data_IF_559780431217
#
_entry.id   IF_559780431217
#
_cell.length_a   1.000
_cell.length_b   1.000
_cell.length_c   1.000
_cell.angle_alpha   90.00
_cell.angle_beta   90.00
_cell.angle_gamma   90.00
#
_symmetry.space_group_name_H-M   'P 1'
#
loop_
_entity.id
_entity.type
_entity.pdbx_description
1 polymer ?
#
# COMPACT_ATOMS: atom_id res chain seq x y z
N UNK A 1 -31.76 40.41 80.23
CA UNK A 1 -31.84 38.74 81.04
C UNK A 1 -31.96 37.88 80.21
N UNK A 2 -31.20 37.50 78.91
CA UNK A 2 -29.76 36.77 79.82
C UNK A 2 -30.35 34.98 79.21
N UNK A 3 -30.31 34.64 78.45
CA UNK A 3 -30.03 33.56 77.47
C UNK A 3 -27.91 33.49 78.14
N UNK A 4 -27.53 32.02 77.62
CA UNK A 4 -26.02 31.84 77.91
C UNK A 4 -26.56 30.74 79.22
N UNK A 5 -26.00 29.53 79.36
CA UNK A 5 -24.99 28.84 79.00
C UNK A 5 -25.47 27.36 79.44
N UNK A 6 -24.61 26.09 79.04
CA UNK A 6 -23.19 25.37 78.30
C UNK A 6 -23.51 24.35 77.88
N UNK A 7 -22.65 24.02 76.40
CA UNK A 7 -22.09 22.41 76.79
C UNK A 7 -20.72 22.39 76.12
N UNK A 8 -19.45 22.31 76.87
CA UNK A 8 -17.89 22.12 76.59
C UNK A 8 -17.80 21.02 77.18
N UNK A 9 -17.19 20.15 76.28
CA UNK A 9 -15.50 20.04 76.02
C UNK A 9 -15.57 19.09 74.96
N UNK A 10 -14.60 19.04 74.14
CA UNK A 10 -13.39 18.80 74.15
C UNK A 10 -12.63 19.46 72.72
N UNK A 11 -11.20 20.20 72.47
CA UNK A 11 -10.51 20.39 71.54
C UNK A 11 -10.15 19.10 70.92
N UNK A 12 -9.50 18.93 69.48
CA UNK A 12 -7.96 19.28 69.10
C UNK A 12 -8.34 19.53 67.94
N UNK A 13 -7.64 20.83 67.17
CA UNK A 13 -7.00 20.98 65.99
C UNK A 13 -5.93 20.23 65.25
N UNK A 14 -6.36 20.10 64.22
CA UNK A 14 -5.12 19.68 63.03
C UNK A 14 -5.48 19.62 61.53
N UNK A 15 -5.55 20.42 60.71
CA UNK A 15 -5.93 20.68 59.17
C UNK A 15 -4.41 21.13 58.73
N UNK A 16 -3.91 21.12 57.68
CA UNK A 16 -4.23 20.21 56.51
C UNK A 16 -2.75 19.36 55.96
N UNK A 17 -2.70 18.13 55.33
CA UNK A 17 -1.52 17.80 54.79
C UNK A 17 -2.13 17.93 52.76
N UNK A 18 -2.25 18.33 52.25
CA UNK A 18 -1.96 18.02 50.58
C UNK A 18 -0.91 17.12 50.32
N UNK A 19 -1.34 15.82 49.51
CA UNK A 19 -0.19 15.08 49.05
C UNK A 19 0.43 15.58 47.77
N UNK A 20 1.68 15.48 48.18
CA UNK A 20 2.77 16.25 46.61
C UNK A 20 2.80 15.18 45.59
N UNK A 21 3.53 15.45 44.38
CA UNK A 21 3.60 14.97 43.40
C UNK A 21 2.18 14.57 42.44
N UNK A 22 2.35 15.00 41.47
CA UNK A 22 3.23 16.40 40.19
C UNK A 22 2.01 16.63 39.33
N UNK A 23 1.99 17.94 38.50
CA UNK A 23 2.31 18.34 37.84
C UNK A 23 1.93 17.11 35.89
N UNK A 24 1.13 17.08 35.18
CA UNK A 24 0.51 18.21 34.25
C UNK A 24 -1.08 17.88 34.07
N UNK A 25 -1.43 18.71 33.84
CA UNK A 25 -3.05 19.05 33.13
C UNK A 25 -2.30 19.20 32.00
N UNK A 26 -2.09 18.00 31.61
CA UNK A 26 -2.12 18.42 29.75
C UNK A 26 -3.34 17.73 29.68
N UNK A 27 -4.59 19.09 29.43
CA UNK A 27 -5.18 18.96 28.07
C UNK A 27 -4.14 18.00 26.85
N UNK A 28 -4.53 17.04 26.49
CA UNK A 28 -3.97 17.14 24.86
C UNK A 28 -4.48 18.23 23.95
N UNK A 29 -4.35 19.55 24.06
CA UNK A 29 -5.03 20.26 23.24
C UNK A 29 -4.67 19.50 21.66
N UNK A 30 -5.77 19.60 20.96
CA UNK A 30 -5.98 19.53 19.68
C UNK A 30 -4.34 19.66 18.87
N UNK A 31 -4.10 18.92 19.02
CA UNK A 31 -2.50 18.85 18.32
C UNK A 31 -2.83 18.68 17.13
N UNK A 32 -3.21 19.14 16.20
CA UNK A 32 -3.22 19.40 14.78
C UNK A 32 -2.50 18.04 14.44
N UNK A 33 -3.04 16.69 14.52
CA UNK A 33 -2.01 15.57 13.71
C UNK A 33 -2.01 15.60 12.42
N UNK A 34 -1.37 16.37 12.00
CA UNK A 34 -0.67 16.30 10.40
C UNK A 34 -0.27 14.90 10.34
N UNK A 35 -0.98 14.29 9.20
CA UNK A 35 -1.33 12.73 9.49
C UNK A 35 0.36 12.22 9.47
N UNK A 36 0.95 11.89 10.36
CA UNK A 36 2.21 11.44 10.68
C UNK A 36 2.28 10.35 9.60
N UNK A 37 3.47 10.18 8.86
CA UNK A 37 3.65 9.32 7.56
C UNK A 37 3.96 7.77 8.53
N UNK A 38 3.24 7.16 7.85
CA UNK A 38 3.55 5.48 8.23
C UNK A 38 3.90 4.98 6.79
N UNK A 39 4.71 3.83 6.63
CA UNK A 39 5.52 3.09 6.01
C UNK A 39 4.15 2.48 5.06
N UNK A 40 4.60 2.50 4.13
CA UNK A 40 3.26 1.49 3.04
C UNK A 40 3.91 0.33 2.71
N UNK A 41 2.88 -1.01 3.47
CA UNK A 41 3.23 -2.31 3.53
C UNK A 41 3.15 -2.85 1.97
N UNK A 42 4.52 -2.91 1.15
CA UNK A 42 4.53 -3.77 0.02
C UNK A 42 3.41 -4.94 -0.13
N UNK A 43 3.30 -5.53 -1.49
CA UNK A 43 2.68 -6.96 -1.51
C UNK A 43 2.85 -7.26 -2.92
N UNK A 44 3.43 -8.57 -3.12
CA UNK A 44 4.05 -8.89 -4.20
C UNK A 44 2.85 -9.66 -5.30
N UNK A 45 3.20 -9.01 -6.72
CA UNK A 45 2.61 -9.34 -7.64
C UNK A 45 3.11 -10.17 -8.71
N UNK A 46 2.75 -10.98 -9.56
CA UNK A 46 3.18 -11.62 -10.74
C UNK A 46 2.10 -10.82 -12.20
N UNK A 47 3.02 -10.85 -12.97
CA UNK A 47 2.08 -10.49 -14.28
C UNK A 47 2.04 -11.27 -15.54
N UNK A 48 0.39 -11.77 -15.67
CA UNK A 48 0.46 -12.92 -16.72
C UNK A 48 -0.20 -12.15 -17.93
N UNK A 49 0.13 -12.79 -18.85
CA UNK A 49 -1.12 -12.24 -20.25
C UNK A 49 -1.92 -13.26 -20.40
N UNK A 50 -2.91 -12.42 -20.34
CA UNK A 50 -4.05 -13.24 -21.01
C UNK A 50 -4.91 -12.64 -21.95
N UNK A 51 -5.51 -13.01 -22.97
CA UNK A 51 -5.87 -12.06 -24.13
C UNK A 51 -5.50 -10.97 -24.64
N UNK A 52 -3.62 -11.31 -24.50
CA UNK A 52 -2.89 -10.26 -25.25
C UNK A 52 -2.63 -9.03 -24.29
N UNK A 53 -3.18 -9.42 -23.27
CA UNK A 53 -3.25 -8.20 -22.19
C UNK A 53 -2.13 -8.54 -20.86
N UNK A 54 -1.36 -7.43 -20.74
CA UNK A 54 -0.62 -7.93 -19.26
C UNK A 54 -1.80 -7.54 -17.74
N UNK A 55 -2.13 -8.76 -17.07
CA UNK A 55 -3.25 -8.87 -15.99
C UNK A 55 -1.94 -8.83 -14.61
N UNK A 56 -1.61 -8.15 -14.06
CA UNK A 56 -1.02 -8.24 -12.94
C UNK A 56 -2.18 -8.73 -11.65
N UNK A 57 -1.78 -10.01 -11.27
CA UNK A 57 -2.16 -10.95 -10.35
C UNK A 57 -1.25 -10.98 -8.65
N UNK A 58 -1.99 -10.69 -7.75
CA UNK A 58 -1.81 -10.78 -6.40
C UNK A 58 -0.83 -11.98 -6.14
N UNK A 59 -0.35 -12.00 -5.50
CA UNK A 59 0.81 -13.37 -4.64
C UNK A 59 -0.80 -13.65 -3.04
N UNK A 60 -1.00 -14.60 -3.01
CA UNK A 60 -1.84 -14.78 -1.35
C UNK A 60 -0.81 -14.15 -0.40
N UNK A 61 -1.43 -14.22 0.71
CA UNK A 61 -1.06 -12.86 1.65
C UNK A 61 0.19 -14.01 2.27
N UNK A 62 0.07 -15.39 2.43
CA UNK A 62 1.53 -16.05 3.19
C UNK A 62 2.88 -16.35 2.19
N UNK A 63 2.44 -16.15 1.15
CA UNK A 63 3.76 -15.86 -0.08
C UNK A 63 4.01 -14.69 -0.07
N UNK A 64 3.43 -13.54 -0.09
CA UNK A 64 3.63 -12.27 -0.42
C UNK A 64 4.47 -12.00 1.07
N UNK A 65 4.20 -12.61 1.97
CA UNK A 65 4.84 -12.08 3.28
C UNK A 65 6.04 -12.91 3.02
N UNK A 66 6.24 -14.20 2.64
CA UNK A 66 7.61 -14.90 2.45
C UNK A 66 8.16 -14.30 1.58
N UNK A 67 8.18 -13.89 1.07
CA UNK A 67 8.76 -13.34 -0.60
C UNK A 67 9.27 -12.07 0.29
N UNK A 68 8.59 -10.92 0.76
CA UNK A 68 8.75 -9.59 1.30
C UNK A 68 9.73 -9.86 2.75
N UNK A 69 10.02 -10.91 3.22
CA UNK A 69 11.16 -11.20 4.39
C UNK A 69 12.18 -11.88 3.87
N UNK A 70 11.99 -12.88 2.61
CA UNK A 70 13.67 -13.35 2.33
C UNK A 70 13.83 -12.36 1.47
N UNK A 71 13.20 -10.93 0.79
CA UNK A 71 13.65 -9.86 0.19
C UNK A 71 14.33 -8.67 1.36
N UNK A 72 13.48 -8.54 2.13
CA UNK A 72 14.43 -8.00 3.54
C UNK A 72 15.51 -8.47 4.04
N UNK A 73 15.83 -9.32 3.43
CA UNK A 73 17.00 -10.30 4.65
C UNK A 73 18.70 -9.62 4.09
N UNK A 74 18.45 -9.29 3.10
CA UNK A 74 19.78 -8.52 2.24
C UNK A 74 20.71 -9.52 2.41
N UNK A 75 20.35 -10.83 2.18
CA UNK A 75 21.25 -11.90 2.08
C UNK A 75 20.75 -12.71 0.72
N UNK A 76 21.94 -12.66 -0.45
CA UNK A 76 21.24 -13.10 -1.72
C UNK A 76 20.79 -12.95 -2.42
N UNK A 77 20.94 -12.31 -3.89
CA UNK A 77 20.50 -12.02 -5.19
C UNK A 77 19.75 -13.18 -5.28
N UNK A 78 20.60 -14.26 -5.78
CA UNK A 78 20.09 -15.24 -6.26
C UNK A 78 19.31 -16.37 -5.02
N UNK A 79 18.31 -15.73 -4.69
CA UNK A 79 17.30 -16.05 -3.33
C UNK A 79 16.18 -16.61 -3.96
N UNK A 80 15.58 -17.81 -3.94
CA UNK A 80 14.67 -18.62 -4.59
C UNK A 80 13.70 -19.16 -3.32
N UNK A 81 12.40 -18.70 -3.24
CA UNK A 81 11.11 -18.75 -2.66
C UNK A 81 9.81 -19.33 -3.16
N UNK A 82 9.41 -20.80 -2.99
CA UNK A 82 8.80 -21.49 -3.16
C UNK A 82 7.34 -21.00 -3.09
N UNK A 83 6.45 -20.91 -3.35
CA UNK A 83 5.03 -20.36 -3.63
C UNK A 83 4.14 -20.89 -4.09
N UNK A 84 3.16 -20.91 -4.43
CA UNK A 84 1.69 -21.48 -4.47
C UNK A 84 1.74 -23.09 -3.84
N UNK A 85 2.30 -23.12 -2.85
CA UNK A 85 2.36 -24.62 -2.23
C UNK A 85 3.79 -25.34 -3.00
N UNK A 86 4.75 -24.87 -3.20
CA UNK A 86 6.10 -25.32 -3.81
C UNK A 86 5.68 -25.59 -5.19
N UNK A 87 4.26 -25.33 -5.97
CA UNK A 87 4.12 -25.44 -7.31
C UNK A 87 5.02 -24.29 -8.42
N UNK A 88 5.39 -23.32 -7.97
CA UNK A 88 6.37 -22.46 -8.63
C UNK A 88 7.37 -21.86 -7.51
N UNK A 89 8.37 -21.59 -8.26
CA UNK A 89 9.16 -21.25 -7.38
C UNK A 89 9.52 -19.48 -8.27
N UNK A 90 9.96 -18.63 -6.94
CA UNK A 90 10.43 -17.04 -7.64
C UNK A 90 11.80 -16.71 -7.22
N UNK A 91 12.08 -16.41 -8.25
CA UNK A 91 13.66 -16.11 -8.36
C UNK A 91 13.99 -14.69 -8.19
N UNK A 92 14.10 -14.27 -6.61
CA UNK A 92 13.76 -12.53 -6.12
C UNK A 92 14.80 -11.59 -7.16
N UNK A 93 16.50 -12.62 -7.39
CA UNK A 93 17.52 -11.76 -8.27
C UNK A 93 17.05 -10.81 -9.40
N UNK A 94 16.55 -12.13 -10.49
CA UNK A 94 15.94 -11.42 -11.53
C UNK A 94 14.30 -11.00 -11.51
N UNK A 95 13.79 -11.49 -10.97
CA UNK A 95 12.47 -11.01 -10.47
C UNK A 95 11.22 -11.70 -11.76
N UNK A 96 11.60 -12.51 -11.26
CA UNK A 96 11.22 -14.10 -12.11
C UNK A 96 10.12 -15.07 -11.59
N UNK A 97 8.94 -15.66 -11.75
CA UNK A 97 8.50 -16.81 -11.42
C UNK A 97 8.38 -18.36 -12.57
N UNK A 98 9.23 -19.08 -12.50
CA UNK A 98 8.98 -20.41 -12.81
C UNK A 98 8.04 -21.23 -11.97
N UNK A 99 7.10 -22.08 -12.89
CA UNK A 99 6.61 -23.34 -12.53
C UNK A 99 7.64 -24.70 -12.46
N UNK A 100 7.38 -25.30 -11.48
CA UNK A 100 8.45 -26.42 -10.92
C UNK A 100 7.98 -28.19 -11.82
N UNK A 101 7.10 -28.33 -12.07
CA UNK A 101 6.36 -29.58 -12.12
C UNK A 101 6.32 -28.98 -13.96
N UNK A 102 5.84 -28.33 -14.47
CA UNK A 102 5.47 -27.97 -16.33
C UNK A 102 5.83 -27.04 -17.07
N UNK A 103 6.01 -27.17 -17.80
CA UNK A 103 6.85 -25.92 -18.95
C UNK A 103 5.35 -25.01 -19.24
N UNK A 104 6.47 -23.64 -18.69
CA UNK A 104 5.09 -22.49 -18.47
C UNK A 104 6.38 -21.38 -18.59
N UNK A 105 6.07 -20.26 -19.20
CA UNK A 105 7.02 -19.15 -19.38
C UNK A 105 6.79 -18.66 -18.03
N UNK A 106 8.48 -18.12 -18.00
CA UNK A 106 8.58 -17.23 -16.88
C UNK A 106 8.02 -16.45 -16.68
N UNK A 107 7.53 -15.78 -15.40
CA UNK A 107 6.31 -14.79 -15.29
C UNK A 107 7.33 -13.71 -14.55
N UNK A 108 7.02 -12.20 -15.06
CA UNK A 108 7.69 -11.22 -13.99
C UNK A 108 7.13 -10.95 -13.20
N UNK A 109 7.98 -10.66 -11.35
CA UNK A 109 7.39 -10.77 -10.15
C UNK A 109 7.62 -9.61 -9.60
N UNK A 110 6.54 -8.67 -9.42
CA UNK A 110 6.77 -7.12 -9.20
C UNK A 110 6.54 -6.96 -7.44
N UNK A 111 7.48 -6.39 -6.47
CA UNK A 111 7.12 -5.80 -5.28
C UNK A 111 6.38 -4.47 -5.25
N UNK A 112 5.42 -4.85 -4.95
CA UNK A 112 4.55 -3.52 -5.34
C UNK A 112 4.00 -2.46 -3.82
N UNK A 113 4.31 -1.44 -4.14
CA UNK A 113 3.79 -0.26 -2.98
C UNK A 113 2.93 0.71 -3.88
N UNK A 114 3.26 1.05 -5.13
CA UNK A 114 2.35 1.97 -5.64
C UNK A 114 1.81 1.98 -7.18
N UNK A 115 0.47 2.19 -7.34
CA UNK A 115 -0.62 1.59 -8.43
C UNK A 115 -1.18 2.63 -9.02
N UNK A 116 -1.38 2.76 -10.60
CA UNK A 116 -1.96 3.81 -11.20
C UNK A 116 -3.33 2.86 -12.03
N UNK A 117 -4.67 3.92 -12.00
CA UNK A 117 -5.86 3.46 -12.48
C UNK A 117 -5.56 3.02 -13.72
N UNK A 118 -5.79 1.62 -14.65
CA UNK A 118 -5.94 1.59 -15.85
C UNK A 118 -6.73 2.36 -17.08
N UNK A 119 -6.83 2.54 -17.96
CA UNK A 119 -7.42 3.26 -18.78
C UNK A 119 -8.71 2.75 -19.42
N UNK A 120 -8.87 1.05 -19.34
CA UNK A 120 -10.10 0.71 -20.36
C UNK A 120 -10.95 -0.13 -19.32
N UNK A 121 -10.09 -0.88 -18.24
CA UNK A 121 -10.92 -2.13 -17.77
C UNK A 121 -10.63 -2.23 -15.73
N UNK A 122 -10.87 -0.57 -15.18
CA UNK A 122 -10.74 -0.03 -13.91
C UNK A 122 -9.78 -0.79 -12.94
N UNK A 123 -8.71 -1.79 -13.13
CA UNK A 123 -7.75 -2.39 -12.41
C UNK A 123 -6.90 -1.72 -12.17
N UNK A 124 -6.07 -1.63 -11.31
CA UNK A 124 -5.01 -1.34 -10.98
C UNK A 124 -3.46 -1.84 -11.13
N UNK A 125 -2.67 -0.68 -11.64
CA UNK A 125 -1.42 -1.64 -12.52
C UNK A 125 -0.30 -1.04 -11.60
N UNK A 126 0.48 -1.82 -11.12
CA UNK A 126 1.63 -1.63 -10.41
C UNK A 126 2.92 -0.49 -11.26
N UNK A 127 3.60 0.59 -10.75
CA UNK A 127 4.61 0.98 -10.58
C UNK A 127 5.73 0.28 -10.81
N UNK A 128 6.92 0.57 -12.03
CA UNK A 128 8.24 -0.24 -11.39
C UNK A 128 9.00 -0.07 -10.01
N UNK A 129 9.26 -0.72 -9.26
CA UNK A 129 10.06 -0.69 -7.82
C UNK A 129 11.01 0.33 -7.79
N UNK A 130 11.54 0.25 -8.68
CA UNK A 130 12.42 2.15 -8.84
C UNK A 130 11.50 3.11 -9.07
N UNK A 131 10.53 3.52 -9.49
CA UNK A 131 9.37 4.62 -9.50
C UNK A 131 8.97 4.64 -8.48
N UNK A 132 8.34 3.00 -7.88
CA UNK A 132 7.51 3.41 -6.84
C UNK A 132 8.21 3.93 -5.21
N UNK A 133 9.69 3.46 -5.57
CA UNK A 133 10.51 4.10 -3.90
C UNK A 133 10.95 5.95 -4.65
N UNK A 134 10.69 6.39 -4.94
CA UNK A 134 10.81 7.71 -5.97
C UNK A 134 9.87 8.23 -5.47
N UNK A 135 8.32 7.40 -5.77
CA UNK A 135 7.18 7.91 -5.36
C UNK A 135 6.93 8.26 -3.89
N UNK A 136 7.45 6.91 -3.20
CA UNK A 136 7.18 6.92 -1.32
C UNK A 136 7.90 8.06 -0.66
N UNK A 137 9.21 8.27 -1.18
CA UNK A 137 10.10 9.41 -0.84
C UNK A 137 9.49 10.42 -0.92
N UNK A 138 8.85 10.91 -2.21
CA UNK A 138 8.30 12.05 -2.70
C UNK A 138 6.73 12.06 -1.30
N UNK A 139 5.92 11.12 -1.12
CA UNK A 139 5.16 11.48 -0.46
C UNK A 139 5.08 11.10 1.00
N UNK A 140 6.56 10.58 1.44
CA UNK A 140 6.60 10.81 2.97
C UNK A 140 7.54 12.26 2.97
N UNK A 141 7.96 13.04 2.13
CA UNK A 141 8.52 14.55 2.45
C UNK A 141 7.50 15.33 2.19
N UNK A 142 6.25 14.82 1.42
CA UNK A 142 5.12 15.86 0.95
C UNK A 142 3.86 16.05 2.11
N UNK A 143 3.99 14.39 3.17
CA UNK A 143 3.28 14.31 3.90
C UNK A 143 4.00 15.03 5.52
N UNK A 144 5.35 14.69 5.70
CA UNK A 144 6.15 15.20 6.98
C UNK A 144 6.03 16.78 6.75
N UNK A 145 6.22 17.50 5.60
CA UNK A 145 6.58 19.20 5.29
C UNK A 145 5.10 19.55 5.07
N UNK A 146 4.29 19.19 4.86
CA UNK A 146 3.02 19.29 4.26
C UNK A 146 3.07 20.34 2.82
N UNK A 147 4.16 19.77 2.36
CA UNK A 147 4.61 20.50 1.35
C UNK A 147 4.19 19.76 0.19
N UNK A 148 2.09 19.72 -0.13
CA UNK A 148 1.29 19.21 -1.44
C UNK A 148 1.75 19.92 -2.98
N UNK A 149 1.30 19.27 -4.08
CA UNK A 149 1.18 19.62 -5.01
C UNK A 149 3.07 19.39 -5.97
N UNK A 150 3.43 18.31 -5.13
CA UNK A 150 4.75 17.70 -5.98
C UNK A 150 4.60 17.03 -7.09
N UNK A 151 5.46 17.58 -7.95
CA UNK A 151 5.60 17.07 -9.27
C UNK A 151 6.50 15.92 -9.68
N UNK A 152 5.67 14.39 -10.16
CA UNK A 152 7.02 13.89 -10.00
C UNK A 152 7.75 13.25 -12.01
N UNK A 153 8.42 12.98 -12.43
CA UNK A 153 8.52 12.67 -14.27
C UNK A 153 8.82 11.10 -13.94
N UNK A 154 8.03 10.67 -14.64
CA UNK A 154 7.95 9.06 -14.87
C UNK A 154 9.49 9.05 -15.67
N UNK A 155 10.07 7.90 -15.94
CA UNK A 155 11.39 7.23 -16.78
C UNK A 155 10.17 7.75 -18.24
N UNK A 156 8.85 7.59 -18.50
CA UNK A 156 8.26 7.63 -19.82
C UNK A 156 7.63 9.23 -20.39
N UNK A 157 8.54 9.86 -19.55
CA UNK A 157 8.06 11.64 -19.40
C UNK A 157 6.24 11.32 -18.70
N UNK A 158 5.70 10.42 -18.25
CA UNK A 158 4.71 10.54 -17.36
C UNK A 158 5.01 11.67 -16.51
N UNK A 159 3.43 12.61 -16.50
CA UNK A 159 3.82 13.27 -15.25
C UNK A 159 2.99 13.12 -13.97
N UNK A 160 3.11 12.30 -12.53
CA UNK A 160 2.20 12.54 -11.33
C UNK A 160 2.51 13.35 -10.44
N UNK A 161 1.65 14.07 -9.90
CA UNK A 161 0.94 15.25 -9.19
C UNK A 161 0.53 14.56 -7.71
N UNK A 162 0.69 14.98 -6.55
CA UNK A 162 0.76 14.42 -5.32
C UNK A 162 -0.35 15.77 -4.60
N UNK A 163 -1.66 16.03 -4.59
CA UNK A 163 -2.41 17.07 -4.10
C UNK A 163 -2.76 16.85 -3.10
N UNK A 164 -2.88 15.74 -2.40
CA UNK A 164 -3.29 15.18 -0.85
C UNK A 164 -3.36 13.54 -0.70
N UNK A 165 -2.96 13.09 0.52
CA UNK A 165 -2.98 11.68 0.69
C UNK A 165 -4.16 11.15 -0.12
N UNK A 166 -5.16 11.94 -0.34
CA UNK A 166 -6.39 10.85 -1.01
C UNK A 166 -6.67 11.15 -2.51
N UNK A 167 -5.86 12.11 -3.52
CA UNK A 167 -5.94 12.75 -4.11
C UNK A 167 -4.77 12.60 -5.17
N UNK A 168 -4.36 11.73 -6.01
CA UNK A 168 -2.63 11.71 -6.73
C UNK A 168 -2.93 11.36 -7.83
N UNK A 169 -2.54 12.42 -9.05
CA UNK A 169 -3.25 12.14 -10.55
C UNK A 169 -1.89 11.70 -11.15
N UNK A 170 -1.95 11.04 -12.22
CA UNK A 170 -0.95 10.74 -13.32
C UNK A 170 -1.84 11.06 -14.59
N UNK A 171 -0.79 12.11 -15.26
CA UNK A 171 -0.66 12.67 -16.43
C UNK A 171 -0.22 12.07 -17.51
N UNK A 172 -0.54 11.38 -18.63
CA UNK A 172 0.28 10.83 -19.64
C UNK A 172 0.52 11.79 -20.56
N UNK A 173 2.28 11.94 -21.11
CA UNK A 173 2.61 12.65 -21.86
C UNK A 173 1.53 12.53 -23.66
N UNK A 174 0.95 13.83 -23.77
CA UNK A 174 0.88 14.05 -25.08
C UNK A 174 1.47 13.64 -26.75
N UNK A 175 0.75 12.53 -27.18
CA UNK A 175 1.66 12.38 -28.46
C UNK A 175 1.26 13.89 -29.34
N UNK A 176 2.54 13.65 -29.72
CA UNK A 176 3.09 15.63 -29.96
C UNK A 176 1.66 15.94 -31.16
N UNK A 177 1.26 16.69 -31.41
CA UNK A 177 0.15 17.20 -32.02
C UNK A 177 0.50 17.97 -33.28
N UNK A 178 0.73 16.83 -34.60
CA UNK A 178 1.49 17.67 -35.47
C UNK A 178 0.78 18.89 -36.31
N UNK A 179 1.48 20.12 -36.71
CA UNK A 179 1.13 20.97 -36.90
C UNK A 179 -0.36 21.57 -37.69
N UNK A 180 -0.95 20.58 -37.51
CA UNK A 180 -2.50 20.79 -38.48
C UNK A 180 -3.54 20.08 -37.72
N UNK A 181 -4.38 21.21 -37.09
CA UNK A 181 -5.55 21.15 -36.74
C UNK A 181 -6.39 19.95 -36.48
N UNK A 182 -6.24 19.00 -35.86
CA UNK A 182 -7.02 18.38 -35.07
C UNK A 182 -7.13 18.68 -33.37
N UNK A 183 -8.23 18.20 -33.20
CA UNK A 183 -8.67 18.67 -31.62
C UNK A 183 -8.37 17.82 -30.86
N UNK A 184 -7.64 18.61 -29.23
CA UNK A 184 -7.09 18.19 -28.43
C UNK A 184 -7.89 16.96 -27.49
N UNK A 185 -7.84 15.84 -28.36
CA UNK A 185 -8.95 15.06 -28.08
C UNK A 185 -7.78 13.76 -27.14
N UNK A 186 -6.43 13.90 -27.61
CA UNK A 186 -5.87 12.92 -26.76
C UNK A 186 -5.14 13.74 -25.72
N UNK A 187 -5.68 14.27 -24.81
CA UNK A 187 -4.99 14.63 -23.45
C UNK A 187 -5.63 13.43 -22.77
N UNK A 188 -4.69 12.02 -22.61
CA UNK A 188 -4.78 11.26 -21.77
C UNK A 188 -5.68 11.57 -20.14
N UNK A 189 -7.31 11.07 -20.01
CA UNK A 189 -7.61 11.45 -18.91
C UNK A 189 -7.09 11.24 -17.75
N UNK A 190 -6.62 12.51 -16.60
CA UNK A 190 -5.59 11.85 -15.88
C UNK A 190 -6.44 10.61 -15.13
N UNK A 191 -5.26 9.97 -14.76
CA UNK A 191 -5.74 8.51 -14.10
C UNK A 191 -5.34 8.21 -12.26
N UNK A 192 -5.96 7.90 -11.76
CA UNK A 192 -5.89 8.12 -10.35
C UNK A 192 -4.57 6.81 -9.93
N UNK A 193 -3.99 7.46 -8.83
CA UNK A 193 -2.83 7.12 -8.05
C UNK A 193 -3.16 7.02 -6.94
N UNK A 194 -2.89 5.31 -6.66
CA UNK A 194 -2.88 4.83 -4.96
C UNK A 194 -1.98 4.17 -4.63
N UNK A 195 -1.71 4.15 -3.71
CA UNK A 195 -0.85 4.00 -2.69
C UNK A 195 -1.07 2.72 -1.42
N UNK A 196 -0.54 1.64 -1.62
CA UNK A 196 -0.93 0.30 -0.74
C UNK A 196 -2.00 -0.27 -1.41
N UNK A 197 -1.88 -1.37 -1.33
CA UNK A 197 -3.01 -2.50 -1.23
C UNK A 197 -4.50 -2.60 -0.54
N UNK A 198 -4.18 -1.63 0.34
CA UNK A 198 -5.47 -1.58 0.86
C UNK A 198 -6.17 -0.48 0.31
N UNK A 199 -5.60 0.29 -0.76
CA UNK A 199 -6.59 1.37 -1.43
C UNK A 199 -6.83 1.15 -2.88
N UNK A 200 -6.69 -0.31 -3.17
CA UNK A 200 -7.24 -0.79 -4.59
C UNK A 200 -8.47 -2.04 -3.99
N UNK A 201 -9.29 -2.15 -5.68
CA UNK A 201 -10.33 -3.25 -5.22
C UNK A 201 -9.53 -4.61 -5.48
N UNK A 202 -8.72 -5.65 -4.98
CA UNK A 202 -8.19 -6.27 -5.24
C UNK A 202 -8.61 -7.29 -4.52
N UNK A 203 -8.87 -8.84 -5.07
CA UNK A 203 -8.68 -9.99 -3.89
C UNK A 203 -7.64 -10.60 -3.28
N UNK A 204 -7.22 -10.50 -1.96
CA UNK A 204 -5.92 -11.08 -1.49
C UNK A 204 -6.63 -12.10 -0.94
N UNK A 205 -5.92 -12.84 -1.34
CA UNK A 205 -6.43 -14.96 -0.26
C UNK A 205 -5.99 -14.89 0.71
N UNK A 206 -6.75 -15.16 1.64
CA UNK A 206 -5.48 -15.51 2.94
C UNK A 206 -5.54 -17.17 2.87
N UNK A 207 -4.30 -17.97 2.82
CA UNK A 207 -3.92 -18.68 2.43
C UNK A 207 -4.33 -20.38 3.06
N UNK A 208 -5.66 -20.18 3.45
CA UNK A 208 -6.74 -21.02 3.57
C UNK A 208 -7.04 -21.62 2.26
N UNK A 209 -6.77 -22.95 2.16
CA UNK A 209 -6.91 -23.81 0.66
C UNK A 209 -8.67 -24.27 0.70
N UNK A 210 -9.26 -23.42 -0.18
CA UNK A 210 -10.48 -23.87 0.54
C UNK A 210 -10.45 -25.26 -0.89
N UNK A 211 -11.05 -25.81 -0.90
CA UNK A 211 -10.52 -27.36 -1.27
C UNK A 211 -11.77 -27.22 -2.39
N UNK A 212 -12.07 -26.64 -3.62
CA UNK A 212 -13.56 -26.18 -4.09
C UNK A 212 -12.89 -25.88 -5.78
N UNK A 213 -11.46 -25.22 -6.04
CA UNK A 213 -11.15 -24.72 -7.17
C UNK A 213 -10.73 -26.25 -8.31
N UNK A 214 -10.36 -27.30 -7.52
CA UNK A 214 -10.30 -28.55 -8.49
C UNK A 214 -11.41 -28.97 -9.22
N UNK A 215 -12.37 -28.57 -9.00
CA UNK A 215 -14.16 -29.54 -9.18
C UNK A 215 -13.98 -29.06 -11.04
N UNK A 216 -13.65 -27.82 -11.49
CA UNK A 216 -14.00 -27.00 -12.66
C UNK A 216 -13.19 -27.57 -13.65
N UNK A 217 -11.95 -27.98 -13.57
CA UNK A 217 -10.85 -28.39 -14.32
C UNK A 217 -11.49 -29.85 -15.33
N UNK A 218 -11.93 -30.76 -13.94
CA UNK A 218 -11.39 -32.15 -14.51
C UNK A 218 -13.16 -32.37 -15.35
N UNK A 219 -13.70 -31.80 -15.42
CA UNK A 219 -15.45 -31.68 -16.03
C UNK A 219 -14.85 -31.60 -17.44
N UNK A 220 -14.06 -30.97 -17.76
CA UNK A 220 -13.84 -31.15 -19.28
C UNK A 220 -12.73 -31.50 -19.81
N UNK A 221 -12.20 -32.39 -19.12
CA UNK A 221 -11.20 -33.88 -19.29
C UNK A 221 -11.69 -35.55 -19.68
N UNK A 222 -13.35 -35.26 -19.58
CA UNK A 222 -14.01 -36.28 -19.36
C UNK A 222 -14.87 -36.62 -20.31
N UNK A 223 -15.06 -35.46 -21.45
CA UNK A 223 -16.09 -35.41 -22.78
C UNK A 223 -15.29 -35.25 -23.76
N UNK A 224 -14.43 -36.33 -24.32
CA UNK A 224 -13.94 -36.88 -25.79
C UNK A 224 -14.56 -38.38 -25.55
#
# INVERSE_FOLDING_TARGET
MSLVESQQEQSSQSDPSPSPNSCSSFELLDMDAGSLYEPVSPHWFYCKIIDSKETWIPFNSQDSQQLEEAYSSGKDCDRIVPTDGGRYDVHLGERMRYAVYWDELALEVRRCTWFYKGDKDNKYVPYSESFSEVLEETYMLAVTLDEWKKKLESPNREIIILHNPKLMVHYQPVAGSDEWGSAPAEQGRPRTVKRGVENISVDIHCGNVNHSFFSYLLIYLFMT
#
